data_IF_666949485554
#
_entry.id   IF_666949485554
#
_cell.length_a   1.000
_cell.length_b   1.000
_cell.length_c   1.000
_cell.angle_alpha   90.00
_cell.angle_beta   90.00
_cell.angle_gamma   90.00
#
_symmetry.space_group_name_H-M   'P 1'
#
loop_
_entity.id
_entity.type
_entity.pdbx_description
1 polymer ?
#
# COMPACT_ATOMS: atom_id res chain seq x y z
N UNK A 1 -1.93 -34.84 -11.30
CA UNK A 1 -0.62 -35.22 -10.19
C UNK A 1 0.25 -34.60 -11.07
N UNK A 2 1.15 -33.92 -11.14
CA UNK A 2 1.73 -32.68 -12.22
C UNK A 2 2.83 -32.24 -11.45
N UNK A 3 3.84 -32.73 -12.07
CA UNK A 3 5.44 -32.19 -11.48
C UNK A 3 5.66 -30.93 -11.19
N UNK A 4 5.72 -30.57 -9.77
CA UNK A 4 6.47 -29.69 -9.62
C UNK A 4 8.19 -30.00 -10.16
N UNK A 5 9.08 -28.82 -10.18
CA UNK A 5 10.09 -28.68 -10.53
C UNK A 5 10.49 -29.06 -11.64
N UNK A 6 11.32 -27.73 -12.67
CA UNK A 6 11.81 -27.05 -13.29
C UNK A 6 11.70 -25.79 -14.28
N UNK A 7 11.33 -25.14 -12.66
CA UNK A 7 11.80 -23.28 -13.02
C UNK A 7 13.20 -22.84 -12.23
N UNK A 8 14.11 -22.90 -13.46
CA UNK A 8 15.21 -22.19 -13.11
C UNK A 8 15.42 -20.80 -12.25
N UNK A 9 16.02 -20.62 -11.31
CA UNK A 9 15.67 -18.79 -10.25
C UNK A 9 16.67 -18.67 -11.52
N UNK A 10 17.33 -18.25 -12.34
CA UNK A 10 18.34 -17.63 -13.34
C UNK A 10 17.26 -17.19 -14.29
N UNK A 11 16.05 -18.01 -14.85
CA UNK A 11 15.38 -17.43 -15.92
C UNK A 11 14.61 -16.36 -14.80
N UNK A 12 14.55 -16.09 -14.02
CA UNK A 12 13.32 -15.00 -13.07
C UNK A 12 14.24 -13.82 -13.07
N UNK A 13 15.69 -13.57 -13.30
CA UNK A 13 16.90 -12.66 -13.15
C UNK A 13 16.84 -11.88 -14.48
N UNK A 14 15.93 -12.19 -15.28
CA UNK A 14 16.75 -11.38 -16.69
C UNK A 14 15.64 -9.51 -16.55
N UNK A 15 16.01 -9.22 -15.95
CA UNK A 15 16.33 -7.67 -15.81
C UNK A 15 16.34 -6.89 -14.04
N UNK A 16 17.67 -7.13 -14.40
CA UNK A 16 18.11 -6.24 -13.21
C UNK A 16 18.53 -4.95 -13.61
N UNK A 17 17.61 -3.81 -13.71
CA UNK A 17 18.21 -2.78 -13.82
C UNK A 17 17.47 -1.60 -12.42
N UNK A 18 18.39 -1.53 -11.71
CA UNK A 18 18.75 -0.50 -10.66
C UNK A 18 17.72 -1.61 -9.08
N UNK A 19 18.65 -1.81 -8.42
CA UNK A 19 18.75 -2.17 -7.00
C UNK A 19 17.61 -1.34 -6.77
N UNK A 20 16.16 -1.72 -6.25
CA UNK A 20 15.16 -1.20 -5.74
C UNK A 20 15.66 -0.82 -4.32
N UNK A 21 15.40 0.14 -3.86
CA UNK A 21 15.96 0.56 -2.33
C UNK A 21 15.55 -0.38 -1.44
N UNK A 22 16.18 -0.85 -0.62
CA UNK A 22 15.91 -1.47 0.77
C UNK A 22 14.83 -1.61 1.37
N UNK A 23 14.19 -0.18 1.68
CA UNK A 23 12.75 0.36 1.94
C UNK A 23 11.58 -0.07 0.84
N UNK A 24 11.76 0.00 -0.44
CA UNK A 24 11.06 -0.38 -1.10
C UNK A 24 10.23 -1.89 -1.54
N UNK A 25 11.75 -2.82 -0.93
CA UNK A 25 11.63 -4.21 -0.74
C UNK A 25 10.59 -4.73 0.83
N UNK A 26 11.22 -3.95 1.57
CA UNK A 26 10.15 -4.13 2.96
C UNK A 26 8.81 -3.86 3.43
N UNK A 27 8.43 -2.27 1.84
CA UNK A 27 7.24 -2.40 1.87
C UNK A 27 6.34 -3.48 1.12
N UNK A 28 7.39 -4.58 -0.34
CA UNK A 28 6.19 -5.44 -0.23
C UNK A 28 5.87 -6.27 0.22
N UNK A 29 6.59 -6.33 1.15
CA UNK A 29 6.40 -7.90 2.53
C UNK A 29 5.08 -7.46 3.20
N UNK A 30 5.44 -6.15 3.97
CA UNK A 30 4.22 -5.43 4.32
C UNK A 30 3.05 -4.74 3.28
N UNK A 31 2.85 -5.13 2.33
CA UNK A 31 1.64 -4.97 1.32
C UNK A 31 0.93 -6.45 1.52
N UNK A 32 1.76 -7.34 0.75
CA UNK A 32 1.38 -8.72 0.54
C UNK A 32 0.75 -9.47 1.96
N UNK A 33 1.53 -9.13 3.42
CA UNK A 33 0.98 -9.66 4.51
C UNK A 33 -0.60 -8.53 4.73
N UNK A 34 -0.65 -7.49 4.95
CA UNK A 34 -1.94 -6.69 4.88
C UNK A 34 -3.11 -7.59 3.77
N UNK A 35 -2.60 -7.57 2.60
CA UNK A 35 -3.61 -8.15 1.94
C UNK A 35 -4.13 -9.04 2.10
N UNK A 36 -3.37 -10.34 2.87
CA UNK A 36 -3.40 -11.71 3.18
C UNK A 36 -4.41 -11.34 4.51
N UNK A 37 -4.08 -10.64 5.49
CA UNK A 37 -4.70 -10.18 6.16
C UNK A 37 -6.15 -9.79 5.90
N UNK A 38 -6.13 -9.37 5.49
CA UNK A 38 -7.63 -8.68 4.66
C UNK A 38 -8.36 -9.81 4.10
N UNK A 39 -7.69 -10.75 2.82
CA UNK A 39 -8.56 -11.76 2.45
C UNK A 39 -9.12 -12.64 3.65
N UNK A 40 -8.60 -13.08 4.74
CA UNK A 40 -8.85 -14.03 5.68
C UNK A 40 -9.86 -13.47 6.38
N UNK A 41 -9.53 -11.59 6.89
CA UNK A 41 -11.02 -11.34 7.71
C UNK A 41 -12.03 -11.26 6.46
N UNK A 42 -11.93 -11.48 5.66
CA UNK A 42 -12.90 -11.17 4.52
C UNK A 42 -13.29 -12.86 4.17
N UNK A 43 -12.82 -13.83 4.57
CA UNK A 43 -13.22 -15.60 3.97
C UNK A 43 -13.73 -15.84 5.05
N UNK A 44 -13.59 -15.16 6.41
CA UNK A 44 -14.43 -16.15 7.73
C UNK A 44 -15.73 -15.14 7.93
N UNK A 45 -16.40 -16.16 8.12
CA UNK A 45 -18.46 -15.61 8.12
C UNK A 45 -18.55 -14.76 9.67
N UNK A 46 -17.87 -15.44 10.30
CA UNK A 46 -17.77 -14.24 11.75
C UNK A 46 -17.19 -12.91 11.69
N UNK A 47 -15.98 -12.81 10.93
CA UNK A 47 -15.52 -11.83 10.52
C UNK A 47 -16.03 -10.65 9.84
N UNK A 48 -16.58 -11.36 8.40
CA UNK A 48 -17.12 -10.43 7.52
C UNK A 48 -18.17 -9.42 7.58
N UNK A 49 -19.09 -10.26 8.54
CA UNK A 49 -20.09 -9.43 9.00
C UNK A 49 -19.83 -8.32 10.13
N UNK A 50 -18.46 -8.06 10.53
CA UNK A 50 -18.30 -6.58 11.32
C UNK A 50 -17.83 -5.56 10.60
N UNK A 51 -17.55 -5.58 10.03
CA UNK A 51 -17.81 -4.26 8.84
C UNK A 51 -18.18 -3.82 8.33
N UNK A 52 -18.58 -2.41 8.59
CA UNK A 52 -19.08 -1.18 8.09
C UNK A 52 -19.40 -0.86 6.67
N UNK A 53 -20.52 -0.55 6.49
CA UNK A 53 -19.93 -0.46 4.97
C UNK A 53 -18.55 0.74 4.59
N UNK A 54 -18.43 1.54 5.43
CA UNK A 54 -17.23 2.64 5.47
C UNK A 54 -16.35 1.87 5.34
N UNK A 55 -15.85 0.95 5.58
CA UNK A 55 -14.29 0.05 6.12
C UNK A 55 -14.58 -0.75 4.89
N UNK A 56 -15.52 -1.68 4.67
CA UNK A 56 -15.86 -1.93 3.18
C UNK A 56 -15.02 -1.26 1.94
N UNK A 57 -15.93 0.29 1.76
CA UNK A 57 -15.59 0.96 0.75
C UNK A 57 -13.61 1.06 0.70
N UNK A 58 -13.28 1.33 2.33
CA UNK A 58 -11.85 1.77 2.34
C UNK A 58 -11.04 0.50 1.79
N UNK A 59 -11.74 -0.49 2.29
CA UNK A 59 -10.93 -1.90 1.75
C UNK A 59 -10.52 -1.76 0.35
N UNK A 60 -11.63 -1.72 -0.19
CA UNK A 60 -12.07 -1.62 -1.90
C UNK A 60 -10.84 -0.45 -2.42
N UNK A 61 -11.23 0.42 -1.74
CA UNK A 61 -10.15 1.70 -2.62
C UNK A 61 -8.39 1.24 -2.12
N UNK A 62 -8.55 0.46 -1.03
CA UNK A 62 -7.23 0.25 -0.60
C UNK A 62 -6.74 -0.88 -1.34
N UNK A 63 -7.16 -1.58 -1.87
CA UNK A 63 -6.80 -2.68 -2.88
C UNK A 63 -6.24 -2.30 -4.30
N UNK A 64 -7.35 -1.24 -4.71
CA UNK A 64 -7.07 -0.35 -5.93
C UNK A 64 -5.67 0.05 -6.22
N UNK A 65 -5.10 0.78 -5.20
CA UNK A 65 -4.19 1.48 -5.27
C UNK A 65 -2.76 0.92 -6.02
N UNK A 66 -2.08 1.75 -6.53
CA UNK A 66 -1.12 1.08 -6.58
C UNK A 66 -0.06 1.08 -5.67
N UNK A 67 1.02 0.35 -6.11
CA UNK A 67 2.02 -0.44 -4.56
C UNK A 67 2.55 0.96 -4.24
N UNK A 68 3.07 1.86 -4.64
CA UNK A 68 3.85 2.52 -4.29
C UNK A 68 2.87 3.41 -2.79
N UNK A 69 1.67 3.91 -3.68
CA UNK A 69 0.41 4.57 -2.95
C UNK A 69 0.44 3.77 -1.83
N UNK A 70 0.23 2.19 -1.71
CA UNK A 70 0.19 1.33 -0.64
C UNK A 70 0.93 1.63 0.49
N UNK A 71 2.32 1.23 0.49
CA UNK A 71 3.46 1.79 0.61
C UNK A 71 3.56 2.93 1.56
N UNK A 72 2.92 4.14 1.05
CA UNK A 72 2.84 5.33 1.67
C UNK A 72 1.82 5.29 2.71
N UNK A 73 0.43 4.59 2.15
CA UNK A 73 -0.77 4.58 2.80
C UNK A 73 -0.10 3.73 4.86
N UNK A 74 0.32 2.54 4.33
CA UNK A 74 0.77 2.14 5.56
C UNK A 74 2.12 2.78 6.42
N UNK A 75 2.86 3.04 5.37
CA UNK A 75 3.75 4.11 6.59
C UNK A 75 3.37 5.19 7.21
N UNK A 76 2.20 5.63 6.50
CA UNK A 76 1.62 6.76 7.33
C UNK A 76 0.65 6.33 8.45
N UNK A 77 -0.12 5.07 8.42
CA UNK A 77 -0.71 4.51 9.37
C UNK A 77 -0.10 4.08 10.76
N UNK A 78 1.24 3.60 10.19
CA UNK A 78 2.13 3.39 11.32
C UNK A 78 2.63 4.53 11.99
N UNK A 79 2.57 5.77 11.55
CA UNK A 79 2.88 7.11 12.75
C UNK A 79 1.78 7.66 13.51
N UNK A 80 2.30 7.84 14.59
CA UNK A 80 1.66 8.89 15.50
C UNK A 80 1.05 10.38 14.89
N UNK A 81 1.79 10.52 14.60
CA UNK A 81 1.69 12.18 13.56
C UNK A 81 0.96 12.12 12.19
N UNK A 82 0.54 13.07 12.47
CA UNK A 82 -0.54 12.71 11.10
C UNK A 82 -1.06 14.06 10.03
N UNK A 83 0.10 14.92 10.30
CA UNK A 83 0.10 15.90 9.17
C UNK A 83 1.44 16.16 9.29
N UNK A 84 1.97 15.95 7.42
CA UNK A 84 3.41 15.21 6.79
C UNK A 84 3.64 16.82 5.70
N UNK A 85 4.97 17.12 5.64
CA UNK A 85 4.78 17.99 4.63
C UNK A 85 5.57 16.90 3.40
N UNK A 86 5.22 17.68 2.45
CA UNK A 86 5.81 16.72 1.21
C UNK A 86 7.07 16.07 0.72
N UNK A 87 7.71 16.92 1.41
CA UNK A 87 9.80 16.28 1.30
C UNK A 87 9.99 15.43 2.20
N UNK A 88 8.78 14.71 2.97
CA UNK A 88 9.22 13.33 3.83
C UNK A 88 8.99 12.76 2.79
N UNK A 89 7.99 12.51 1.73
CA UNK A 89 7.74 11.13 0.92
C UNK A 89 8.55 11.14 0.05
N UNK A 90 9.30 12.54 -0.40
CA UNK A 90 10.17 12.05 -1.47
C UNK A 90 11.43 11.21 -1.13
N UNK A 91 11.53 11.18 0.18
CA UNK A 91 12.89 10.20 1.10
C UNK A 91 12.14 8.16 1.13
N UNK A 92 10.50 8.18 0.71
CA UNK A 92 10.48 7.09 1.08
C UNK A 92 10.22 6.70 -0.41
N UNK A 93 9.43 7.30 -1.86
CA UNK A 93 9.34 6.86 -3.12
C UNK A 93 9.18 7.96 -3.92
N UNK A 94 10.44 8.01 -3.87
CA UNK A 94 11.70 9.29 -4.96
C UNK A 94 10.82 8.70 -6.63
N UNK A 95 10.46 10.15 -6.63
CA UNK A 95 10.06 10.01 -8.20
C UNK A 95 8.56 9.44 -8.26
N UNK A 96 7.94 9.19 -7.76
CA UNK A 96 6.33 9.02 -7.57
C UNK A 96 5.35 10.11 -6.46
N UNK A 97 6.52 10.71 -6.00
CA UNK A 97 5.46 11.48 -4.46
C UNK A 97 4.30 12.18 -5.42
N UNK A 98 4.45 12.59 -6.32
CA UNK A 98 3.44 13.46 -6.43
C UNK A 98 2.15 12.83 -7.21
N UNK A 99 2.45 11.39 -8.17
CA UNK A 99 1.51 10.71 -8.55
C UNK A 99 0.55 9.89 -7.09
N UNK A 100 1.44 9.37 -6.69
CA UNK A 100 1.08 8.92 -5.10
C UNK A 100 0.08 9.64 -4.06
N UNK A 101 0.38 11.05 -4.05
CA UNK A 101 -0.33 11.79 -3.40
C UNK A 101 -1.55 12.24 -4.07
N UNK A 102 -1.44 12.31 -5.18
CA UNK A 102 -2.59 12.61 -5.92
C UNK A 102 -3.82 11.55 -6.34
N UNK A 103 -3.31 10.08 -6.36
CA UNK A 103 -3.89 9.20 -5.86
C UNK A 103 -4.46 8.89 -4.59
N UNK A 104 -4.15 9.20 -3.41
CA UNK A 104 -4.44 9.01 -2.09
C UNK A 104 -5.13 10.17 -2.23
N UNK A 105 -5.06 11.49 -2.71
CA UNK A 105 -6.00 12.93 -2.26
C UNK A 105 -7.47 12.19 -3.12
N UNK A 106 -7.63 11.70 -4.40
CA UNK A 106 -8.53 11.93 -5.12
C UNK A 106 -9.16 10.15 -4.41
N UNK A 107 -8.87 9.46 -3.77
CA UNK A 107 -9.61 8.02 -3.04
C UNK A 107 -9.83 8.61 -1.66
N UNK A 108 -9.17 9.65 -1.28
CA UNK A 108 -10.06 10.20 -0.10
C UNK A 108 -8.89 9.43 1.27
N UNK A 109 -7.82 8.68 1.20
CA UNK A 109 -7.44 8.83 2.03
C UNK A 109 -6.41 9.78 2.81
N UNK A 110 -6.14 10.76 2.23
CA UNK A 110 -5.08 12.01 2.65
C UNK A 110 -6.06 13.05 2.23
N UNK A 111 -5.88 14.20 3.36
CA UNK A 111 -6.41 15.46 2.68
C UNK A 111 -4.95 16.54 2.83
N UNK A 112 -5.24 17.27 1.34
CA UNK A 112 -3.67 18.09 0.69
C UNK A 112 -4.42 19.63 1.08
N UNK A 113 -5.70 19.59 1.53
CA UNK A 113 -6.22 21.15 2.13
C UNK A 113 -6.21 21.12 3.54
N UNK A 114 -5.49 22.12 4.09
CA UNK A 114 -4.77 22.50 5.58
C UNK A 114 -6.43 23.29 5.92
N UNK A 115 -7.16 23.87 4.92
CA UNK A 115 -8.14 24.66 5.63
C UNK A 115 -9.29 24.02 6.12
N UNK A 116 -8.98 22.51 5.59
CA UNK A 116 -10.16 21.79 6.77
C UNK A 116 -9.57 21.60 8.01
N UNK A 117 -8.96 21.46 8.56
CA UNK A 117 -8.20 21.78 10.16
C UNK A 117 -9.03 23.10 10.94
N UNK A 118 -8.96 23.79 10.52
CA UNK A 118 -9.40 25.37 10.76
C UNK A 118 -10.89 25.58 11.20
N UNK A 119 -11.45 24.61 11.05
CA UNK A 119 -13.38 24.83 11.62
C UNK A 119 -13.58 23.96 13.13
#
# INVERSE_FOLDING_TARGET
>A
MLDLYDVNPEDILGNVSESAPSNLISNIYAIDSINDALLLLKSEPVFSNLFSEDEQRWLEKFKNLSNQSKSLVIRLYGRSQKIFRKSEFIKIIPNYTDQCLSELSCLGFISTDMQSFIN
#
